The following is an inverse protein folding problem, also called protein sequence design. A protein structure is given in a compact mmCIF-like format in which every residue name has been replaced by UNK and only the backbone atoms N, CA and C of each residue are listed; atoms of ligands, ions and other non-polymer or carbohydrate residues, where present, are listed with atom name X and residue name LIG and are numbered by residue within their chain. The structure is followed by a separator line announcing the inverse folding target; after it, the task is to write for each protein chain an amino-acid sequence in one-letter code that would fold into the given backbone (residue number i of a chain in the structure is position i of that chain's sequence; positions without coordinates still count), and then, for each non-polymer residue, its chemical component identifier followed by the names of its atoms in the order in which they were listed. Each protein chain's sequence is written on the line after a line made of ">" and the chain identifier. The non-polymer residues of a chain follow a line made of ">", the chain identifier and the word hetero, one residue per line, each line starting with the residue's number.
data_IF_537807587360
#
_entry.id   IF_537807587360
#
_cell.length_a   1.000
_cell.length_b   1.000
_cell.length_c   1.000
_cell.angle_alpha   90.00
_cell.angle_beta   90.00
_cell.angle_gamma   90.00
#
_symmetry.space_group_name_H-M   'P 1'
#
loop_
_entity.id
_entity.type
_entity.pdbx_description
1 polymer ?
#
# COMPACT_ATOMS: atom_id res chain seq x y z
N UNK A 1 0.39 -8.75 10.87
CA UNK A 1 -0.29 -9.24 10.02
C UNK A 1 0.77 -9.75 8.63
N UNK A 2 0.54 -11.13 8.56
CA UNK A 2 1.66 -11.04 7.59
C UNK A 2 0.79 -10.64 5.98
N UNK A 3 1.19 -9.84 5.40
CA UNK A 3 0.29 -9.23 3.86
C UNK A 3 1.04 -10.26 2.77
N UNK A 4 -0.04 -11.33 2.24
CA UNK A 4 0.61 -11.99 1.32
C UNK A 4 1.17 -11.02 -0.11
N UNK A 5 2.33 -10.95 -0.50
CA UNK A 5 3.12 -10.09 -1.12
C UNK A 5 2.19 -10.25 -2.67
N UNK A 6 2.01 -9.64 -3.78
CA UNK A 6 1.82 -10.15 -5.31
C UNK A 6 2.82 -9.71 -5.77
N UNK A 7 2.58 -10.97 -6.80
CA UNK A 7 3.80 -11.03 -7.83
C UNK A 7 2.99 -10.21 -8.99
N UNK A 8 4.50 -9.12 -8.77
CA UNK A 8 4.47 -8.05 -9.77
C UNK A 8 4.22 -8.40 -10.98
N UNK A 9 3.45 -7.51 -12.14
CA UNK A 9 3.64 -7.52 -13.18
C UNK A 9 3.83 -6.08 -13.73
N UNK A 10 4.81 -6.50 -15.21
CA UNK A 10 4.83 -5.30 -15.73
C UNK A 10 3.62 -4.77 -16.94
N UNK A 11 3.30 -3.56 -17.62
CA UNK A 11 1.92 -2.79 -18.29
C UNK A 11 1.64 -4.01 -19.42
N UNK A 12 2.49 -4.76 -19.78
CA UNK A 12 2.12 -6.18 -20.79
C UNK A 12 1.68 -7.48 -20.01
N UNK A 13 1.64 -7.21 -18.72
CA UNK A 13 1.44 -8.25 -17.94
C UNK A 13 2.65 -9.22 -17.74
N UNK A 14 3.48 -9.21 -18.06
CA UNK A 14 5.16 -9.70 -17.81
C UNK A 14 5.04 -10.11 -16.24
N UNK A 15 5.72 -10.68 -16.04
CA UNK A 15 6.28 -11.16 -14.27
C UNK A 15 7.62 -10.24 -14.25
N UNK A 16 7.67 -9.42 -13.23
CA UNK A 16 8.79 -8.45 -12.79
C UNK A 16 9.83 -9.86 -12.10
N UNK A 17 10.47 -9.86 -12.84
CA UNK A 17 11.58 -11.25 -12.05
C UNK A 17 12.78 -10.59 -11.93
N UNK A 18 12.98 -9.25 -11.82
CA UNK A 18 14.47 -8.06 -11.84
C UNK A 18 14.53 -8.27 -9.67
N UNK A 19 15.48 -9.26 -9.03
CA UNK A 19 15.55 -9.77 -7.70
C UNK A 19 15.40 -8.13 -6.89
N UNK A 20 16.48 -7.33 -7.78
CA UNK A 20 16.36 -5.51 -7.04
C UNK A 20 14.78 -4.93 -6.92
N UNK A 21 14.18 -5.14 -8.27
CA UNK A 21 12.81 -4.52 -8.11
C UNK A 21 11.79 -5.01 -7.61
N UNK A 22 11.77 -6.26 -7.00
CA UNK A 22 10.99 -7.15 -6.05
C UNK A 22 11.71 -6.62 -5.04
N UNK A 23 12.74 -6.86 -4.10
CA UNK A 23 12.99 -6.16 -2.97
C UNK A 23 12.64 -4.88 -2.79
N UNK A 24 12.97 -3.47 -3.84
CA UNK A 24 12.53 -2.10 -3.55
C UNK A 24 11.00 -2.30 -3.33
N UNK A 25 9.93 -3.03 -4.26
CA UNK A 25 8.72 -3.18 -3.93
C UNK A 25 8.10 -3.82 -2.84
N UNK A 26 8.59 -4.54 -2.08
CA UNK A 26 8.81 -4.89 -0.50
C UNK A 26 9.06 -4.10 0.07
N UNK A 27 10.02 -3.68 0.25
CA UNK A 27 10.57 -2.29 1.10
C UNK A 27 8.80 -1.42 1.23
N UNK A 28 9.07 -1.01 -0.30
CA UNK A 28 7.91 -0.18 -0.23
C UNK A 28 6.40 -0.38 0.40
N UNK A 29 6.03 -2.08 0.33
CA UNK A 29 4.79 -2.57 1.00
C UNK A 29 4.87 -2.67 2.21
N UNK A 30 6.28 -2.68 3.04
CA UNK A 30 6.43 -2.62 4.67
C UNK A 30 6.34 -1.42 5.34
N UNK A 31 7.27 -0.25 4.55
CA UNK A 31 6.64 1.10 4.51
C UNK A 31 5.60 1.39 5.12
N UNK A 32 4.91 1.62 3.69
CA UNK A 32 3.35 1.79 3.64
C UNK A 32 2.25 0.82 4.98
N UNK A 33 2.47 -0.18 5.10
CA UNK A 33 2.30 -0.75 6.09
C UNK A 33 2.60 -0.35 7.25
N UNK A 34 3.23 0.11 7.82
CA UNK A 34 3.92 0.46 9.08
C UNK A 34 2.89 2.02 8.90
N UNK A 35 3.25 3.00 8.35
CA UNK A 35 2.90 4.21 8.56
C UNK A 35 1.14 4.27 8.56
N UNK A 36 0.70 3.19 7.62
CA UNK A 36 -1.00 2.99 7.50
C UNK A 36 -1.68 2.39 9.15
N UNK A 37 -0.62 1.97 9.75
CA UNK A 37 -0.73 1.11 10.97
C UNK A 37 -0.41 2.11 11.88
N UNK A 38 0.66 3.32 11.92
CA UNK A 38 0.50 4.30 13.17
C UNK A 38 -0.53 5.11 12.83
N UNK A 39 -0.81 5.77 11.57
CA UNK A 39 -1.82 6.35 11.76
C UNK A 39 -3.50 5.90 11.94
N UNK A 40 -3.86 4.98 11.61
CA UNK A 40 -4.86 4.13 12.16
C UNK A 40 -4.62 3.72 13.88
N UNK A 41 -3.73 3.61 14.55
CA UNK A 41 -3.81 3.92 15.84
C UNK A 41 -3.63 5.57 16.71
N UNK A 42 -2.96 5.74 15.88
CA UNK A 42 -3.38 7.42 16.04
C UNK A 42 -4.84 7.94 16.23
N UNK A 43 -5.77 7.91 14.88
CA UNK A 43 -6.96 7.83 14.72
C UNK A 43 -7.43 6.94 16.04
N UNK A 44 -7.48 6.08 16.73
CA UNK A 44 -8.15 5.35 17.27
C UNK A 44 -7.77 6.03 18.47
N UNK A 45 -6.82 6.62 19.05
CA UNK A 45 -6.25 7.40 19.99
C UNK A 45 -7.08 8.27 20.61
N UNK A 46 -7.28 9.42 19.18
CA UNK A 46 -7.92 10.39 18.72
C UNK A 46 -9.66 10.52 19.38
N UNK A 47 -10.10 9.25 19.36
CA UNK A 47 -11.20 8.91 19.70
C UNK A 47 -12.20 8.70 17.92
N UNK A 48 -11.49 8.80 16.34
CA UNK A 48 -11.79 7.90 15.44
C UNK A 48 -12.70 6.71 15.47
N UNK A 49 -13.99 6.69 14.87
CA UNK A 49 -14.14 5.39 14.42
C UNK A 49 -13.49 4.77 13.27
N UNK A 50 -13.08 3.47 14.19
CA UNK A 50 -11.80 2.26 13.41
C UNK A 50 -12.26 2.17 12.03
N UNK A 51 -13.52 1.77 11.61
CA UNK A 51 -14.10 1.23 10.04
C UNK A 51 -14.10 2.36 9.69
N UNK A 52 -14.53 4.10 9.66
CA UNK A 52 -14.60 5.06 9.15
C UNK A 52 -13.27 4.95 8.71
N UNK A 53 -12.19 5.50 9.63
CA UNK A 53 -10.61 5.04 9.13
C UNK A 53 -10.10 4.46 8.02
N UNK A 54 -10.86 2.88 8.27
CA UNK A 54 -10.21 1.74 7.53
C UNK A 54 -10.64 2.41 6.21
N UNK A 55 -12.03 2.69 5.81
CA UNK A 55 -12.94 2.66 5.05
C UNK A 55 -12.19 4.16 4.15
N UNK A 56 -11.57 5.03 5.05
CA UNK A 56 -10.91 5.87 4.03
C UNK A 56 -9.68 5.78 3.79
N UNK A 57 -8.68 5.07 4.04
CA UNK A 57 -7.49 4.44 4.03
C UNK A 57 -7.43 3.42 2.93
N UNK A 58 -8.88 3.28 2.37
CA UNK A 58 -8.79 2.29 0.97
C UNK A 58 -9.40 3.19 0.05
N UNK A 59 -10.12 4.26 -0.28
CA UNK A 59 -10.50 5.17 -0.71
C UNK A 59 -9.69 5.97 -0.98
N UNK A 60 -8.60 6.57 -0.46
CA UNK A 60 -7.37 7.08 -0.37
C UNK A 60 -6.49 6.25 -1.45
N UNK A 61 -6.15 5.10 -1.10
CA UNK A 61 -5.29 4.17 -2.30
C UNK A 61 -6.19 4.12 -3.25
N UNK A 62 -7.19 3.76 -3.73
CA UNK A 62 -8.02 4.35 -5.12
C UNK A 62 -7.80 5.40 -5.87
N UNK A 63 -7.72 6.69 -5.07
CA UNK A 63 -7.11 8.35 -5.44
C UNK A 63 -5.99 8.44 -6.04
N UNK A 64 -4.88 7.41 -6.09
CA UNK A 64 -3.81 7.63 -6.24
C UNK A 64 -3.71 7.81 -7.86
N UNK A 65 -2.94 8.27 -8.37
CA UNK A 65 -2.57 8.79 -9.62
C UNK A 65 -1.51 8.48 -10.23
N UNK A 66 -1.14 7.82 -11.20
CA UNK A 66 -0.28 7.62 -11.91
C UNK A 66 0.01 8.96 -12.61
N UNK A 67 1.32 9.38 -11.98
CA UNK A 67 2.23 10.51 -12.96
C UNK A 67 2.87 10.07 -14.20
N UNK A 68 2.78 9.08 -14.71
CA UNK A 68 3.86 8.78 -16.33
C UNK A 68 2.75 8.24 -16.97
N UNK A 69 1.68 8.63 -17.39
CA UNK A 69 0.27 8.74 -18.31
C UNK A 69 1.35 8.73 -19.68
N UNK A 70 1.28 8.24 -20.47
CA UNK A 70 2.03 8.39 -21.97
C UNK A 70 1.60 9.56 -22.49
#
# INVERSE_FOLDING_TARGET
>A
MNIDIPVWKDPQGGIVACVEKIKVMNENLEELQQMAQDALEDAILMGCDEAQVKDFLVRLMQSLHNPYQP
#
